data_IF_304288866834
#
_entry.id   IF_304288866834
#
_cell.length_a   1.000
_cell.length_b   1.000
_cell.length_c   1.000
_cell.angle_alpha   90.00
_cell.angle_beta   90.00
_cell.angle_gamma   90.00
#
_symmetry.space_group_name_H-M   'P 1'
#
loop_
_entity.id
_entity.type
_entity.pdbx_description
1 polymer ?
#
# COMPACT_ATOMS: atom_id res chain seq x y z
N UNK A 1 -4.32 17.64 -10.33
CA UNK A 1 -3.78 16.30 -10.07
C UNK A 1 -3.31 15.52 -11.36
N UNK A 2 -3.64 15.32 -12.57
CA UNK A 2 -2.80 14.75 -13.66
C UNK A 2 -1.35 15.44 -14.10
N UNK A 3 -1.34 16.70 -13.90
CA UNK A 3 -0.26 17.32 -14.83
C UNK A 3 1.24 16.99 -13.54
N UNK A 4 0.68 16.46 -12.21
CA UNK A 4 1.61 16.22 -11.36
C UNK A 4 1.82 14.93 -10.85
N UNK A 5 0.61 14.26 -11.80
CA UNK A 5 1.45 12.28 -11.77
C UNK A 5 1.95 12.45 -13.37
N UNK A 6 1.83 13.05 -14.16
CA UNK A 6 2.70 12.65 -15.46
C UNK A 6 4.15 13.12 -14.99
N UNK A 7 4.38 14.15 -14.49
CA UNK A 7 5.80 14.56 -13.67
C UNK A 7 6.23 13.12 -13.26
N UNK A 8 5.98 12.22 -12.56
CA UNK A 8 6.31 11.25 -11.53
C UNK A 8 5.53 9.95 -12.85
N UNK A 9 4.97 9.82 -13.46
CA UNK A 9 4.61 8.88 -14.09
C UNK A 9 4.62 8.32 -15.66
N UNK A 10 5.55 9.43 -16.18
CA UNK A 10 6.17 9.56 -17.55
C UNK A 10 7.06 8.27 -17.96
N UNK A 11 7.27 7.71 -16.65
CA UNK A 11 8.36 6.50 -16.86
C UNK A 11 8.57 5.74 -15.95
N UNK A 12 7.34 5.32 -14.81
CA UNK A 12 7.05 4.57 -14.00
C UNK A 12 5.68 4.45 -14.36
N UNK A 13 5.06 3.40 -14.11
CA UNK A 13 3.58 2.43 -14.11
C UNK A 13 2.96 2.98 -12.78
N UNK A 14 2.04 4.08 -12.84
CA UNK A 14 1.22 4.69 -12.18
C UNK A 14 0.05 3.95 -11.72
N UNK A 15 -0.76 2.96 -10.74
CA UNK A 15 -1.69 2.53 -10.51
C UNK A 15 -2.67 3.15 -9.36
N UNK A 16 -3.86 3.20 -9.68
CA UNK A 16 -4.66 3.51 -8.88
C UNK A 16 -5.73 2.37 -8.11
N UNK A 17 -5.69 2.77 -6.70
CA UNK A 17 -6.83 1.72 -6.08
C UNK A 17 -8.06 2.92 -5.13
N UNK A 18 -9.41 2.62 -5.68
CA UNK A 18 -10.20 3.57 -5.85
C UNK A 18 -10.82 3.73 -4.45
N UNK A 19 -10.79 5.05 -4.09
CA UNK A 19 -11.10 5.39 -2.52
C UNK A 19 -12.77 6.05 -2.60
N UNK A 20 -13.15 6.57 -1.05
CA UNK A 20 -14.73 7.11 -1.29
C UNK A 20 -14.53 7.96 -1.77
N UNK A 21 -13.52 9.13 -1.96
CA UNK A 21 -13.45 10.19 -2.99
C UNK A 21 -13.65 10.40 -4.36
N UNK A 22 -13.51 8.70 -4.50
CA UNK A 22 -13.66 8.82 -6.52
C UNK A 22 -14.75 8.90 -6.61
N UNK A 23 -16.65 8.52 -5.13
CA UNK A 23 -17.82 9.19 -5.87
C UNK A 23 -18.32 7.78 -6.68
N UNK A 24 -17.61 6.47 -6.48
CA UNK A 24 -18.21 5.47 -7.22
C UNK A 24 -18.69 4.62 -6.49
N UNK A 25 -19.88 4.53 -5.55
CA UNK A 25 -20.55 4.22 -4.38
C UNK A 25 -22.07 3.24 -5.50
N UNK A 26 -21.66 1.99 -5.04
CA UNK A 26 -22.68 1.43 -5.61
C UNK A 26 -24.53 1.84 -5.18
N UNK A 27 -24.43 2.48 -3.98
CA UNK A 27 -25.46 3.21 -3.50
C UNK A 27 -26.04 4.44 -4.34
N UNK A 28 -25.26 5.12 -5.33
CA UNK A 28 -25.62 5.88 -6.29
C UNK A 28 -25.61 5.39 -7.53
N UNK A 29 -25.55 4.21 -8.05
CA UNK A 29 -25.53 3.50 -9.38
C UNK A 29 -26.92 3.11 -9.11
N UNK A 30 -27.71 3.63 -10.33
CA UNK A 30 -28.66 3.52 -10.37
C UNK A 30 -29.53 2.48 -12.13
N UNK A 31 -28.43 2.83 -13.10
CA UNK A 31 -28.08 1.57 -13.96
C UNK A 31 -29.19 2.83 -15.22
N UNK A 32 -28.91 4.47 -15.06
CA UNK A 32 -28.77 5.09 -15.52
C UNK A 32 -27.43 6.07 -15.98
N UNK A 33 -27.30 6.93 -17.19
CA UNK A 33 -26.10 7.43 -17.91
C UNK A 33 -25.54 8.87 -17.04
N UNK A 34 -26.98 9.38 -16.14
CA UNK A 34 -26.89 10.39 -15.39
C UNK A 34 -26.92 10.07 -13.84
N UNK A 35 -26.21 9.55 -13.17
CA UNK A 35 -25.45 9.46 -11.81
C UNK A 35 -24.03 9.63 -11.78
N UNK A 36 -23.65 10.08 -10.25
CA UNK A 36 -22.30 10.28 -9.71
C UNK A 36 -21.67 8.93 -10.10
N UNK A 37 -21.75 7.46 -10.51
CA UNK A 37 -21.19 6.33 -10.17
C UNK A 37 -20.47 6.33 -11.55
N UNK A 38 -21.40 6.68 -12.50
CA UNK A 38 -21.62 6.55 -14.22
C UNK A 38 -20.19 7.72 -14.32
N UNK A 39 -20.79 8.85 -14.11
CA UNK A 39 -19.19 10.10 -14.23
C UNK A 39 -18.23 9.82 -13.66
N UNK A 40 -18.21 9.74 -12.88
CA UNK A 40 -16.67 9.13 -11.85
C UNK A 40 -16.29 8.27 -12.41
N UNK A 41 -16.76 7.18 -12.35
CA UNK A 41 -16.39 5.63 -13.53
C UNK A 41 -15.65 6.17 -14.90
N UNK A 42 -16.65 7.03 -15.40
CA UNK A 42 -16.19 7.29 -16.83
C UNK A 42 -15.43 8.13 -16.81
N UNK A 43 -15.08 9.11 -15.79
CA UNK A 43 -13.78 10.16 -15.77
C UNK A 43 -12.55 9.80 -15.48
N UNK A 44 -12.67 8.41 -14.33
CA UNK A 44 -11.57 7.28 -13.96
C UNK A 44 -11.06 6.82 -15.06
N UNK A 45 -11.86 5.82 -16.17
CA UNK A 45 -11.48 5.24 -17.29
C UNK A 45 -10.84 5.67 -18.45
N UNK A 46 -11.18 7.43 -18.27
CA UNK A 46 -10.53 8.86 -19.22
C UNK A 46 -9.45 9.02 -19.09
N UNK A 47 -8.83 9.35 -17.76
CA UNK A 47 -7.70 9.94 -17.08
C UNK A 47 -6.82 9.37 -16.50
N UNK A 48 -7.31 7.92 -15.47
CA UNK A 48 -6.30 7.11 -14.93
C UNK A 48 -6.95 5.64 -14.94
N UNK A 49 -6.49 5.05 -16.25
CA UNK A 49 -7.04 3.94 -16.84
C UNK A 49 -6.27 3.26 -16.21
N UNK A 50 -7.61 2.31 -15.61
CA UNK A 50 -6.74 1.34 -14.39
C UNK A 50 -6.76 -0.11 -15.22
N UNK A 51 -5.65 -1.15 -14.66
CA UNK A 51 -5.00 -2.39 -15.10
C UNK A 51 -6.37 -3.04 -15.48
N UNK A 52 -6.24 -3.46 -16.87
CA UNK A 52 -7.85 -4.29 -17.54
C UNK A 52 -6.85 -5.80 -17.58
N UNK A 53 -7.99 -6.72 -17.67
CA UNK A 53 -7.71 -8.28 -17.62
C UNK A 53 -7.53 -8.37 -18.60
N UNK A 54 -5.85 -9.58 -18.71
CA UNK A 54 -5.51 -9.34 -20.32
C UNK A 54 -4.48 -10.43 -19.80
N UNK A 55 -3.36 -11.02 -20.50
CA UNK A 55 -2.60 -11.92 -20.08
C UNK A 55 -1.78 -11.82 -18.81
N UNK A 56 -1.96 -10.60 -18.92
CA UNK A 56 -0.63 -10.03 -17.59
C UNK A 56 -1.63 -9.52 -16.63
N UNK A 57 -2.85 -9.05 -16.61
CA UNK A 57 -3.25 -9.02 -15.37
C UNK A 57 -5.14 -9.37 -15.29
N UNK A 58 -4.99 -9.98 -13.98
CA UNK A 58 -6.30 -10.74 -13.91
C UNK A 58 -7.44 -9.87 -13.03
N UNK A 59 -8.49 -9.66 -13.15
CA UNK A 59 -9.72 -8.60 -12.63
C UNK A 59 -10.82 -8.57 -13.10
N UNK A 60 -11.65 -7.47 -12.71
CA UNK A 60 -12.92 -7.42 -13.33
C UNK A 60 -13.46 -7.57 -14.57
N UNK A 61 -14.21 -8.41 -14.84
CA UNK A 61 -14.80 -8.87 -16.18
C UNK A 61 -16.08 -8.56 -16.02
N UNK A 62 -16.83 -8.03 -15.38
CA UNK A 62 -18.53 -7.84 -15.24
C UNK A 62 -18.50 -6.50 -15.94
N UNK A 63 -19.18 -6.26 -16.98
CA UNK A 63 -19.79 -5.27 -17.54
C UNK A 63 -20.78 -4.41 -17.16
N UNK A 64 -20.15 -3.22 -16.80
CA UNK A 64 -21.98 -2.27 -16.39
C UNK A 64 -22.60 -1.43 -17.39
N UNK A 65 -23.64 -1.16 -17.51
CA UNK A 65 -24.16 0.05 -18.47
C UNK A 65 -24.09 1.04 -18.03
N UNK A 66 -23.88 1.62 -19.31
CA UNK A 66 -23.00 3.36 -19.34
C UNK A 66 -21.53 3.63 -18.99
N UNK A 67 -21.04 2.09 -18.30
CA UNK A 67 -19.36 2.20 -17.79
C UNK A 67 -18.66 1.28 -18.56
N UNK A 68 -19.39 0.25 -19.32
CA UNK A 68 -18.57 -0.59 -19.73
C UNK A 68 -17.70 -1.66 -18.79
N UNK A 69 -16.41 -1.91 -19.10
CA UNK A 69 -15.50 -2.53 -18.01
C UNK A 69 -14.97 -1.47 -17.12
N UNK A 70 -15.38 -1.36 -15.66
CA UNK A 70 -15.03 -0.51 -14.76
C UNK A 70 -13.49 -0.81 -14.31
N UNK A 71 -12.99 -2.14 -14.42
CA UNK A 71 -11.48 -2.57 -13.59
C UNK A 71 -11.33 -1.46 -12.14
N UNK A 72 -12.01 -1.77 -11.70
CA UNK A 72 -12.06 -1.51 -9.96
C UNK A 72 -10.55 -2.49 -8.90
N UNK A 73 -10.82 -3.89 -9.40
CA UNK A 73 -10.38 -4.58 -8.80
C UNK A 73 -9.43 -5.38 -10.03
N UNK A 74 -8.35 -6.03 -9.51
CA UNK A 74 -7.23 -6.54 -10.18
C UNK A 74 -6.05 -7.17 -9.76
N UNK A 75 -5.39 -8.07 -10.39
CA UNK A 75 -4.07 -8.77 -9.51
C UNK A 75 -3.28 -8.95 -10.58
N UNK A 76 -1.92 -8.63 -10.63
CA UNK A 76 -0.90 -8.51 -11.19
C UNK A 76 0.72 -8.74 -10.25
N UNK A 77 1.69 -9.45 -11.18
CA UNK A 77 3.39 -9.75 -9.92
C UNK A 77 4.19 -8.84 -10.85
N UNK A 78 4.84 -8.01 -10.02
CA UNK A 78 6.33 -7.85 -9.70
C UNK A 78 7.21 -8.36 -9.95
N UNK A 79 8.03 -9.23 -10.33
CA UNK A 79 9.33 -9.87 -9.68
C UNK A 79 8.29 -11.19 -9.14
N UNK A 80 8.97 -11.56 -7.65
CA UNK A 80 7.94 -12.07 -6.80
C UNK A 80 6.88 -12.13 -5.73
N UNK A 81 6.13 -10.82 -6.26
CA UNK A 81 5.40 -10.02 -5.23
C UNK A 81 3.96 -9.62 -6.29
N UNK A 82 2.94 -10.66 -5.39
CA UNK A 82 1.74 -10.48 -6.38
C UNK A 82 1.32 -9.53 -6.02
N UNK A 83 0.19 -8.55 -6.38
CA UNK A 83 -0.30 -7.56 -5.84
C UNK A 83 -1.82 -7.31 -6.34
N UNK A 84 -2.54 -6.82 -5.34
CA UNK A 84 -3.89 -7.17 -5.52
C UNK A 84 -4.30 -5.75 -5.07
N UNK A 85 -5.13 -5.14 -5.94
CA UNK A 85 -6.45 -4.04 -5.35
C UNK A 85 -7.71 -4.46 -5.22
N UNK A 86 -8.84 -4.19 -4.30
CA UNK A 86 -10.20 -4.68 -3.84
C UNK A 86 -10.38 -2.63 -4.39
N UNK A 87 -12.04 -2.90 -4.55
CA UNK A 87 -13.34 -2.07 -4.33
C UNK A 87 -14.13 -2.62 -3.53
N UNK A 88 -14.02 -1.50 -2.03
CA UNK A 88 -15.11 -1.82 -1.68
C UNK A 88 -16.38 -0.59 -1.61
N UNK A 89 -16.49 -0.02 -2.97
CA UNK A 89 -17.60 0.96 -3.12
C UNK A 89 -18.60 0.72 -4.03
N UNK A 90 -18.25 -0.01 -5.11
CA UNK A 90 -19.26 -0.06 -6.71
C UNK A 90 -20.07 -1.35 -5.67
N UNK A 91 -19.71 -2.14 -4.82
CA UNK A 91 -20.76 -3.58 -4.69
C UNK A 91 -21.51 -2.94 -3.47
N UNK A 92 -20.96 -1.66 -2.71
CA UNK A 92 -22.10 -1.48 -1.35
C UNK A 92 -23.06 -0.68 -2.07
N UNK A 93 -23.91 -1.22 -2.01
CA UNK A 93 -25.47 -0.98 -2.71
C UNK A 93 -26.41 -0.34 -1.72
N UNK A 94 -26.34 -0.65 -0.56
CA UNK A 94 -26.53 0.34 0.58
C UNK A 94 -25.61 1.46 1.61
N UNK A 95 -26.05 2.56 1.63
CA UNK A 95 -25.29 3.15 2.39
C UNK A 95 -24.86 3.22 3.64
N UNK A 96 -24.10 2.19 4.23
CA UNK A 96 -23.69 2.06 5.61
C UNK A 96 -23.49 3.12 6.71
N UNK A 97 -23.26 4.03 6.52
CA UNK A 97 -23.07 5.42 7.41
C UNK A 97 -23.84 6.71 7.30
N UNK A 98 -23.67 7.09 8.18
CA UNK A 98 -24.32 8.79 8.23
C UNK A 98 -22.39 9.73 9.06
N UNK A 99 -22.46 10.97 8.39
CA UNK A 99 -21.58 11.39 8.85
C UNK A 99 -20.53 12.76 7.56
N UNK A 100 -19.99 13.47 7.70
CA UNK A 100 -19.11 14.25 6.84
C UNK A 100 -20.33 15.27 6.43
N UNK A 101 -21.70 15.12 6.79
CA UNK A 101 -22.56 16.32 5.98
C UNK A 101 -23.37 15.29 5.37
N UNK A 102 -23.62 13.54 5.39
CA UNK A 102 -24.26 12.72 5.09
C UNK A 102 -25.04 12.14 6.17
N UNK A 103 -26.87 11.85 5.12
CA UNK A 103 -27.62 11.36 6.58
C UNK A 103 -28.21 10.46 5.54
N UNK A 104 -29.41 9.63 5.83
CA UNK A 104 -30.18 8.43 5.82
C UNK A 104 -28.96 7.28 5.32
N UNK A 105 -27.97 6.90 5.63
CA UNK A 105 -27.73 5.62 5.57
C UNK A 105 -27.95 4.63 6.65
N UNK A 106 -28.17 3.44 6.03
CA UNK A 106 -28.88 2.11 6.96
C UNK A 106 -28.18 1.83 8.41
N UNK A 107 -26.79 2.79 8.91
CA UNK A 107 -26.47 2.26 9.92
C UNK A 107 -25.45 1.34 10.12
N UNK A 108 -25.60 -0.25 9.07
CA UNK A 108 -25.31 -1.60 9.31
C UNK A 108 -23.81 -1.76 8.27
N UNK A 109 -22.92 -2.29 9.15
CA UNK A 109 -21.86 -2.43 8.39
C UNK A 109 -21.79 -3.56 7.47
N UNK A 110 -22.69 -4.28 7.93
CA UNK A 110 -22.53 -5.57 6.34
C UNK A 110 -23.08 -4.72 5.03
N UNK A 111 -23.38 -3.29 5.20
CA UNK A 111 -24.09 -2.92 3.69
C UNK A 111 -22.64 -2.41 2.96
N UNK A 112 -21.53 -2.61 3.82
CA UNK A 112 -19.99 -2.15 3.29
C UNK A 112 -19.87 -3.75 2.11
N UNK A 113 -19.26 -3.79 1.04
CA UNK A 113 -19.35 -5.38 0.36
C UNK A 113 -18.34 -5.22 -0.48
N UNK A 114 -17.47 -6.29 -0.36
CA UNK A 114 -16.71 -6.02 -2.22
C UNK A 114 -17.67 -6.69 -2.95
N UNK A 115 -18.66 -7.30 -2.80
CA UNK A 115 -19.95 -7.78 -3.80
C UNK A 115 -19.68 -9.29 -4.13
N UNK A 116 -20.08 -10.28 -4.79
CA UNK A 116 -19.84 -11.59 -4.90
C UNK A 116 -19.22 -12.27 -6.28
N UNK A 117 -19.14 -11.19 -6.96
CA UNK A 117 -17.98 -11.18 -8.25
C UNK A 117 -16.62 -11.04 -7.72
N UNK A 118 -16.47 -9.96 -7.02
CA UNK A 118 -15.10 -9.76 -6.42
C UNK A 118 -14.65 -10.54 -5.62
N UNK A 119 -15.81 -11.26 -4.66
CA UNK A 119 -15.23 -12.20 -3.59
C UNK A 119 -14.82 -13.72 -4.23
N UNK A 120 -15.27 -14.08 -5.08
CA UNK A 120 -15.05 -15.41 -6.09
C UNK A 120 -13.44 -14.96 -7.16
N UNK A 121 -13.90 -13.81 -7.91
CA UNK A 121 -12.58 -13.77 -8.22
C UNK A 121 -11.33 -13.71 -7.56
N UNK A 122 -11.65 -12.59 -6.05
CA UNK A 122 -10.19 -12.72 -5.28
C UNK A 122 -9.87 -14.17 -4.17
N UNK A 123 -11.23 -15.45 -4.11
CA UNK A 123 -10.70 -16.32 -3.97
C UNK A 123 -10.10 -17.11 -5.10
N UNK A 124 -10.56 -17.21 -6.22
CA UNK A 124 -9.96 -17.91 -7.66
C UNK A 124 -8.69 -17.28 -7.47
N UNK A 125 -8.03 -16.09 -7.48
CA UNK A 125 -7.04 -15.17 -7.17
C UNK A 125 -5.89 -15.60 -6.19
N UNK A 126 -6.10 -16.31 -4.77
CA UNK A 126 -5.45 -16.76 -3.96
C UNK A 126 -5.08 -18.37 -4.47
N UNK A 127 -6.19 -19.13 -4.62
CA UNK A 127 -6.13 -20.67 -4.89
C UNK A 127 -5.57 -20.69 -6.00
N UNK A 128 -5.29 -20.01 -7.20
CA UNK A 128 -4.24 -20.19 -8.47
C UNK A 128 -2.78 -19.80 -8.50
N UNK A 129 -2.75 -18.60 -7.82
CA UNK A 129 -1.80 -18.05 -7.82
C UNK A 129 -0.55 -18.48 -6.51
N UNK A 130 0.14 -19.20 -6.46
CA UNK A 130 1.06 -19.31 -5.12
C UNK A 130 2.46 -18.45 -5.18
N UNK A 131 1.96 -17.07 -4.56
CA UNK A 131 3.42 -16.23 -4.87
C UNK A 131 4.10 -16.49 -3.13
N UNK A 132 5.88 -15.75 -3.80
CA UNK A 132 7.03 -15.82 -2.32
C UNK A 132 6.09 -14.80 -1.33
N UNK A 133 5.89 -13.44 -2.03
CA UNK A 133 5.08 -12.44 -1.05
C UNK A 133 3.57 -11.92 -1.98
N UNK A 134 2.88 -11.81 -0.91
CA UNK A 134 1.39 -11.32 -1.41
C UNK A 134 0.98 -9.66 -0.47
N UNK A 135 0.69 -8.92 -1.39
CA UNK A 135 0.65 -7.43 -0.54
C UNK A 135 -1.06 -7.34 -1.62
N UNK A 136 -1.61 -7.09 -0.74
CA UNK A 136 -3.19 -6.26 -0.90
C UNK A 136 -3.84 -5.07 -0.55
N UNK A 137 -3.90 -4.12 -1.80
CA UNK A 137 -4.44 -2.76 -1.28
C UNK A 137 -5.85 -2.67 -1.44
N UNK A 138 -5.99 -1.89 -0.59
CA UNK A 138 -7.98 -1.21 -0.59
C UNK A 138 -7.93 0.01 0.14
N UNK A 139 -9.15 0.97 -0.12
CA UNK A 139 -9.01 1.99 0.62
C UNK A 139 -9.43 1.93 2.22
N UNK A 140 -10.19 0.91 2.35
CA UNK A 140 -10.70 0.78 3.51
C UNK A 140 -10.74 -0.80 3.54
N UNK A 141 -11.19 -1.06 4.87
CA UNK A 141 -12.07 -2.97 4.81
C UNK A 141 -13.18 -3.00 4.57
N UNK A 142 -14.15 -4.16 4.17
CA UNK A 142 -15.46 -3.92 4.46
C UNK A 142 -15.99 -4.71 5.81
N UNK A 143 -15.09 -3.78 6.46
CA UNK A 143 -15.66 -4.16 8.10
C UNK A 143 -15.36 -2.28 8.67
N UNK A 144 -16.50 -2.23 9.31
CA UNK A 144 -16.68 -0.58 9.98
C UNK A 144 -16.82 -0.59 11.09
N UNK A 145 -16.22 0.56 12.10
CA UNK A 145 -16.27 1.09 13.58
C UNK A 145 -17.74 1.48 13.69
N UNK A 146 -18.15 0.80 14.96
CA UNK A 146 -19.65 1.11 15.07
C UNK A 146 -19.80 1.92 16.42
N UNK A 147 -19.13 3.12 16.11
CA UNK A 147 -19.62 4.80 17.10
C UNK A 147 -20.87 5.05 16.88
N UNK A 148 -21.92 5.17 17.52
CA UNK A 148 -23.28 6.29 17.47
C UNK A 148 -23.00 7.17 16.48
N UNK A 149 -23.62 6.78 14.73
CA UNK A 149 -23.47 7.87 14.29
C UNK A 149 -22.30 7.46 12.88
N UNK A 150 -21.37 6.87 13.19
CA UNK A 150 -20.17 6.63 12.09
C UNK A 150 -20.16 5.14 11.72
N UNK A 151 -21.04 4.25 11.32
CA UNK A 151 -20.22 2.70 10.48
C UNK A 151 -19.50 2.92 9.24
N UNK A 152 -17.87 3.65 9.49
CA UNK A 152 -17.24 3.80 8.49
C UNK A 152 -15.85 2.92 8.44
N UNK A 153 -15.43 2.71 7.29
CA UNK A 153 -14.26 1.82 7.42
C UNK A 153 -12.95 2.18 8.03
N UNK A 154 -13.09 2.71 9.16
CA UNK A 154 -11.62 3.03 9.75
C UNK A 154 -11.64 1.85 10.89
N UNK A 155 -9.85 2.22 11.30
CA UNK A 155 -9.47 1.45 12.12
C UNK A 155 -8.41 0.13 11.36
N UNK A 156 -7.95 -1.10 12.18
CA UNK A 156 -6.60 -1.88 11.90
C UNK A 156 -7.70 -3.50 12.21
N UNK A 157 -6.72 -3.99 13.12
CA UNK A 157 -7.35 -5.68 13.47
C UNK A 157 -8.05 -5.59 14.24
N UNK A 158 -8.37 -4.10 14.83
CA UNK A 158 -9.49 -4.31 15.93
C UNK A 158 -11.06 -4.70 15.31
N UNK A 159 -11.09 -4.09 13.86
CA UNK A 159 -12.28 -4.08 13.02
C UNK A 159 -12.20 -5.60 11.94
N UNK A 160 -11.28 -6.53 12.54
CA UNK A 160 -10.92 -7.75 11.71
C UNK A 160 -11.57 -9.14 12.68
N UNK A 161 -10.87 -8.74 13.90
CA UNK A 161 -11.75 -9.83 14.64
C UNK A 161 -11.98 -9.38 15.98
N UNK A 162 -12.69 -9.60 16.31
CA UNK A 162 -14.13 -9.25 17.78
C UNK A 162 -13.39 -9.75 19.05
N UNK A 163 -12.20 -10.76 18.55
CA UNK A 163 -11.76 -11.04 19.81
C UNK A 163 -10.28 -9.87 20.77
N UNK A 164 -9.97 -9.00 19.64
CA UNK A 164 -8.91 -8.24 19.59
C UNK A 164 -9.45 -7.34 20.28
N UNK A 165 -10.84 -6.34 20.12
CA UNK A 165 -11.48 -5.58 20.80
C UNK A 165 -12.41 -5.53 21.26
N UNK A 166 -13.37 -6.63 21.37
CA UNK A 166 -14.94 -6.61 21.28
C UNK A 166 -15.72 -6.09 19.95
N UNK A 167 -14.93 -5.70 19.05
CA UNK A 167 -15.83 -5.27 17.55
C UNK A 167 -16.62 -6.01 16.80
N UNK A 168 -17.42 -5.75 15.81
CA UNK A 168 -17.71 -6.72 15.19
C UNK A 168 -16.86 -6.34 14.21
N UNK A 169 -17.19 -7.46 13.01
CA UNK A 169 -15.95 -7.59 11.84
C UNK A 169 -16.65 -7.48 10.66
N UNK A 170 -17.68 -7.81 11.11
CA UNK A 170 -18.80 -7.72 9.06
C UNK A 170 -18.04 -8.32 8.04
N UNK A 171 -18.42 -8.00 6.97
CA UNK A 171 -17.90 -8.73 6.12
C UNK A 171 -16.93 -9.43 6.14
N UNK A 172 -15.55 -8.29 6.79
CA UNK A 172 -13.75 -9.01 6.69
C UNK A 172 -13.75 -9.76 7.17
N UNK A 173 -14.06 -9.80 8.63
CA UNK A 173 -13.78 -10.82 9.63
C UNK A 173 -15.09 -12.01 10.15
N UNK A 174 -16.32 -11.43 9.70
CA UNK A 174 -17.22 -12.87 9.46
C UNK A 174 -18.31 -12.50 10.89
N UNK A 175 -17.89 -11.56 11.81
CA UNK A 175 -18.43 -11.53 13.63
C UNK A 175 -18.96 -10.24 13.53
N UNK A 176 -20.63 -10.56 13.98
CA UNK A 176 -21.23 -9.23 14.79
C UNK A 176 -20.91 -9.19 15.97
N UNK A 177 -21.55 -7.91 16.70
CA UNK A 177 -21.39 -7.06 17.63
C UNK A 177 -21.08 -8.04 18.83
N UNK A 178 -21.12 -9.25 19.08
CA UNK A 178 -21.40 -10.09 20.17
C UNK A 178 -19.95 -10.87 20.12
N UNK A 179 -19.56 -11.01 18.79
CA UNK A 179 -18.41 -12.12 18.44
C UNK A 179 -18.83 -13.58 17.62
N UNK A 180 -20.23 -13.33 17.60
CA UNK A 180 -20.66 -14.81 16.70
C UNK A 180 -20.16 -14.34 15.58
N UNK A 181 -19.59 -15.79 14.89
CA UNK A 181 -19.33 -15.58 13.18
C UNK A 181 -20.76 -15.84 12.78
N UNK A 182 -20.80 -15.07 11.83
CA UNK A 182 -22.33 -14.72 11.37
C UNK A 182 -22.23 -14.40 9.80
N UNK A 183 -20.91 -14.83 9.29
CA UNK A 183 -21.06 -14.24 7.82
C UNK A 183 -21.94 -15.25 6.89
N UNK A 184 -22.07 -16.42 7.10
CA UNK A 184 -22.93 -16.90 6.48
C UNK A 184 -24.47 -16.34 6.13
N UNK A 185 -25.02 -16.28 7.18
CA UNK A 185 -26.75 -15.65 7.01
C UNK A 185 -26.53 -14.22 6.72
N UNK A 186 -24.95 -13.44 6.53
CA UNK A 186 -25.12 -12.05 6.38
C UNK A 186 -24.69 -12.09 4.77
N UNK A 187 -24.24 -12.52 4.26
CA UNK A 187 -23.72 -13.05 2.99
C UNK A 187 -24.13 -14.01 1.82
N UNK A 188 -25.01 -14.32 2.05
CA UNK A 188 -25.89 -15.41 0.81
C UNK A 188 -24.68 -15.78 -0.65
N UNK A 189 -24.43 -16.98 -0.65
CA UNK A 189 -23.43 -17.22 -1.75
C UNK A 189 -22.01 -17.26 -1.53
N UNK A 190 -21.44 -16.47 -0.37
CA UNK A 190 -20.30 -15.89 -0.29
C UNK A 190 -19.99 -17.70 0.86
N UNK A 191 -18.85 -18.57 -0.56
CA UNK A 191 -19.30 -19.84 0.08
C UNK A 191 -17.04 -20.55 0.84
N UNK A 192 -16.31 -19.26 0.66
CA UNK A 192 -14.96 -19.64 0.62
C UNK A 192 -14.75 -19.03 2.08
N UNK A 193 -15.80 -18.45 3.04
CA UNK A 193 -14.95 -17.77 4.72
C UNK A 193 -15.00 -16.20 4.41
N UNK A 194 -15.15 -15.44 5.36
CA UNK A 194 -14.76 -13.90 5.58
C UNK A 194 -13.45 -14.03 4.85
N UNK A 195 -13.14 -12.99 4.43
CA UNK A 195 -12.03 -11.98 3.44
C UNK A 195 -10.87 -12.40 4.19
N UNK A 196 -10.93 -12.03 5.72
CA UNK A 196 -9.17 -12.15 6.56
C UNK A 196 -9.12 -13.39 6.25
N UNK A 197 -9.99 -14.50 7.05
CA UNK A 197 -9.52 -16.23 6.82
C UNK A 197 -9.01 -16.46 5.06
N UNK A 198 -9.68 -16.14 4.61
CA UNK A 198 -9.48 -15.81 2.75
C UNK A 198 -7.97 -15.91 2.77
N UNK A 199 -7.32 -14.64 3.22
CA UNK A 199 -6.02 -14.06 3.11
C UNK A 199 -5.15 -14.77 4.22
N UNK A 200 -5.69 -14.89 5.41
CA UNK A 200 -4.77 -15.50 6.55
C UNK A 200 -4.26 -17.21 6.12
N UNK A 201 -5.08 -17.63 4.97
CA UNK A 201 -4.56 -18.67 5.03
C UNK A 201 -2.68 -18.82 3.65
N UNK A 202 -2.63 -18.10 3.28
CA UNK A 202 -1.35 -17.62 2.85
C UNK A 202 -0.59 -17.20 3.42
N UNK A 203 -0.58 -17.35 5.15
CA UNK A 203 0.73 -16.75 5.93
C UNK A 203 2.12 -15.38 5.57
N UNK A 204 1.88 -15.05 4.10
CA UNK A 204 2.92 -14.35 3.90
C UNK A 204 2.44 -12.58 3.21
N UNK A 205 1.09 -12.58 3.65
CA UNK A 205 0.16 -11.31 2.90
C UNK A 205 0.23 -9.97 4.05
N UNK A 206 0.44 -8.88 2.94
CA UNK A 206 0.50 -7.36 3.75
C UNK A 206 -0.90 -6.91 3.25
N UNK A 207 -1.45 -6.70 4.09
CA UNK A 207 -2.76 -5.28 3.56
C UNK A 207 -2.94 -4.29 3.89
N UNK A 208 -2.65 -3.54 2.85
CA UNK A 208 -2.42 -1.64 2.90
C UNK A 208 -3.45 -0.98 2.65
N UNK A 209 -3.94 -0.77 3.25
CA UNK A 209 -5.00 0.36 3.21
C UNK A 209 -5.16 2.22 3.67
N UNK A 210 -5.99 2.87 3.00
CA UNK A 210 -5.82 4.19 2.76
C UNK A 210 -7.12 4.45 4.17
N UNK A 211 -7.72 5.54 3.75
CA UNK A 211 -8.54 6.47 4.26
C UNK A 211 -8.55 6.86 5.79
N UNK A 212 -7.61 6.53 6.27
CA UNK A 212 -7.37 6.63 7.94
C UNK A 212 -6.30 8.07 7.84
N UNK A 213 -5.41 8.26 7.04
CA UNK A 213 -4.73 9.68 6.94
C UNK A 213 -3.84 9.71 8.09
N UNK A 214 -3.06 8.30 8.38
CA UNK A 214 -1.95 8.00 9.51
C UNK A 214 -1.41 6.38 9.02
N UNK A 215 0.18 6.53 9.74
CA UNK A 215 0.76 5.29 9.95
C UNK A 215 0.45 4.74 10.58
N UNK A 216 -0.20 3.26 10.62
CA UNK A 216 0.10 2.56 11.74
C UNK A 216 0.18 0.99 11.00
N UNK A 217 0.82 0.21 12.09
CA UNK A 217 0.89 -1.33 11.27
C UNK A 217 0.36 -2.42 13.07
N UNK A 218 0.29 -3.19 12.47
CA UNK A 218 -0.42 -4.47 13.09
C UNK A 218 -0.36 -5.96 12.98
N UNK A 219 0.00 -6.67 13.46
CA UNK A 219 -0.05 -8.45 13.18
C UNK A 219 -1.36 -8.72 13.71
N UNK A 220 -1.56 -9.80 12.46
CA UNK A 220 -2.80 -10.87 13.61
C UNK A 220 -2.84 -11.84 12.18
N UNK A 221 -3.08 -13.51 12.58
CA UNK A 221 -3.22 -14.47 11.86
C UNK A 221 -1.86 -14.29 10.82
N UNK A 222 -0.36 -14.08 11.01
CA UNK A 222 0.24 -14.39 10.39
C UNK A 222 0.48 -13.08 9.11
N UNK A 223 -0.27 -12.27 8.96
CA UNK A 223 -0.50 -11.39 8.19
C UNK A 223 -0.62 -10.02 9.35
N UNK A 224 0.12 -9.06 8.11
CA UNK A 224 0.23 -7.56 8.33
C UNK A 224 -0.63 -6.47 8.01
N UNK A 225 -1.23 -5.88 8.73
CA UNK A 225 -2.38 -4.64 8.76
C UNK A 225 -1.45 -3.37 8.55
N UNK A 226 -1.31 -2.14 7.30
CA UNK A 226 -0.98 -1.15 7.35
C UNK A 226 -1.95 -0.14 6.82
N UNK A 227 -2.06 0.78 8.02
CA UNK A 227 -2.79 2.04 6.86
C UNK A 227 -1.48 3.11 6.53
N UNK A 228 -2.03 3.91 5.09
CA UNK A 228 -1.78 4.42 5.08
C UNK A 228 -1.57 6.26 5.18
N UNK A 229 -0.67 7.31 5.83
CA UNK A 229 -0.87 8.33 5.82
C UNK A 229 -1.04 9.19 4.69
N UNK A 230 -1.14 10.29 4.56
CA UNK A 230 -1.54 11.51 3.32
C UNK A 230 -0.19 11.70 2.93
N UNK A 231 0.62 11.41 1.66
CA UNK A 231 1.84 12.06 1.41
C UNK A 231 2.03 13.41 1.10
N UNK A 232 1.02 14.04 0.91
CA UNK A 232 1.28 15.22 0.81
C UNK A 232 1.24 16.14 2.11
N UNK A 233 0.62 16.02 3.26
CA UNK A 233 0.62 16.87 4.30
C UNK A 233 1.46 17.26 4.95
N UNK A 234 0.94 18.47 4.64
CA UNK A 234 2.74 19.28 5.40
C UNK A 234 2.14 20.11 6.92
N UNK A 235 0.54 19.28 7.57
CA UNK A 235 1.22 19.55 8.77
C UNK A 235 1.14 18.42 9.81
N UNK A 236 1.56 18.51 10.82
CA UNK A 236 1.35 17.47 11.92
C UNK A 236 -0.55 17.63 12.15
N UNK A 237 -1.05 16.11 11.66
CA UNK A 237 -2.60 16.50 11.70
C UNK A 237 -2.83 15.46 12.75
N UNK A 238 -2.12 16.33 14.33
CA UNK A 238 -2.89 15.61 15.29
C UNK A 238 -4.20 15.57 15.48
N UNK A 239 -4.96 16.12 14.40
CA UNK A 239 -6.73 16.14 13.98
C UNK A 239 -7.15 14.88 13.74
N UNK A 240 -6.09 14.11 13.34
CA UNK A 240 -6.94 13.26 11.98
C UNK A 240 -7.02 11.91 13.32
N UNK A 241 -6.42 11.67 14.04
CA UNK A 241 -6.62 10.49 15.36
C UNK A 241 -8.19 10.56 15.97
N UNK A 242 -9.00 10.75 14.98
CA UNK A 242 -10.37 11.03 15.46
C UNK A 242 -10.91 9.74 15.79
N UNK A 243 -10.61 8.79 15.04
CA UNK A 243 -11.19 7.27 15.75
C UNK A 243 -9.50 6.82 17.01
N UNK A 244 -8.27 7.15 17.12
CA UNK A 244 -7.67 6.95 17.84
C UNK A 244 -7.20 7.66 19.16
N UNK A 245 -8.13 9.00 19.47
CA UNK A 245 -7.93 10.69 20.53
C UNK A 245 -8.93 10.07 21.18
N UNK A 246 -10.35 9.67 20.92
CA UNK A 246 -10.95 9.54 21.93
C UNK A 246 -11.48 8.23 22.59
N UNK A 247 -10.30 7.85 22.48
CA UNK A 247 -10.18 6.89 23.86
C UNK A 247 -10.29 5.58 23.28
N UNK A 248 -10.58 5.24 22.05
CA UNK A 248 -11.34 3.98 21.62
C UNK A 248 -10.55 2.82 21.22
N UNK A 249 -9.33 3.66 20.27
CA UNK A 249 -8.60 2.37 19.65
C UNK A 249 -7.15 2.75 20.88
N UNK A 250 -7.37 2.05 21.81
CA UNK A 250 -5.99 2.02 22.44
C UNK A 250 -5.08 0.82 21.76
N UNK A 251 -3.82 1.35 21.57
CA UNK A 251 -2.49 0.56 21.04
C UNK A 251 -3.25 -1.20 21.64
N UNK A 252 -3.45 -2.17 21.46
CA UNK A 252 -3.23 -3.49 21.65
C UNK A 252 -1.50 -3.29 21.87
N UNK A 253 -0.35 -3.92 22.92
CA UNK A 253 0.41 -4.03 23.10
C UNK A 253 1.19 -4.14 21.20
N UNK A 254 2.38 -3.56 20.90
CA UNK A 254 3.28 -4.08 19.42
C UNK A 254 2.20 -2.97 17.99
N UNK A 255 1.46 -2.22 18.74
CA UNK A 255 0.65 -1.07 17.44
C UNK A 255 2.00 0.31 17.66
N UNK A 256 2.61 -0.02 16.08
CA UNK A 256 3.16 1.69 16.31
C UNK A 256 2.35 2.59 15.39
N UNK A 257 2.17 3.65 15.96
CA UNK A 257 1.27 4.49 14.93
C UNK A 257 2.28 5.63 14.86
N UNK A 258 2.26 6.42 13.83
CA UNK A 258 3.09 7.67 13.37
C UNK A 258 1.94 8.31 12.24
N UNK A 259 2.15 9.70 13.07
CA UNK A 259 1.55 10.71 12.56
C UNK A 259 2.02 11.11 10.82
N UNK A 260 1.30 12.01 10.31
CA UNK A 260 1.51 12.53 8.57
C UNK A 260 2.97 12.95 8.69
N UNK A 261 3.72 13.01 7.51
CA UNK A 261 3.17 12.13 6.34
C UNK A 261 4.38 11.27 5.46
N UNK A 262 3.56 10.72 4.76
CA UNK A 262 4.83 9.75 4.04
C UNK A 262 3.88 8.73 3.37
N UNK A 263 5.13 7.56 2.72
CA UNK A 263 4.75 6.63 1.34
C UNK A 263 5.33 5.18 1.68
N UNK A 264 5.16 3.75 1.54
CA UNK A 264 5.83 2.77 1.67
C UNK A 264 6.76 2.78 0.28
N UNK A 265 7.81 2.35 0.72
CA UNK A 265 8.61 1.78 -0.22
C UNK A 265 9.03 0.33 0.14
N UNK A 266 8.62 -0.61 -0.99
CA UNK A 266 8.53 -2.49 -0.86
C UNK A 266 9.62 -2.50 -1.81
N UNK A 267 10.35 -3.05 -1.45
CA UNK A 267 11.86 -3.88 -1.91
C UNK A 267 11.41 -5.37 -1.55
N UNK A 268 11.81 -6.10 -2.84
CA UNK A 268 11.35 -7.52 -2.98
C UNK A 268 13.00 -8.00 -3.57
N UNK A 269 13.48 -9.05 -2.27
CA UNK A 269 14.57 -9.60 -2.48
C UNK A 269 14.01 -11.35 -2.25
N UNK A 270 14.83 -12.60 -3.00
CA UNK A 270 14.86 -13.74 -3.36
C UNK A 270 14.10 -14.63 -2.09
N UNK A 271 14.42 -14.11 -0.65
CA UNK A 271 14.39 -14.32 0.75
C UNK A 271 13.40 -13.49 1.63
N UNK A 272 12.71 -12.73 1.31
CA UNK A 272 12.02 -11.39 1.97
C UNK A 272 11.28 -10.17 0.76
N UNK A 273 9.99 -9.65 1.51
CA UNK A 273 9.65 -8.37 1.22
C UNK A 273 9.91 -7.42 2.74
N UNK A 274 10.48 -6.39 2.16
CA UNK A 274 11.03 -4.99 3.08
C UNK A 274 10.05 -4.53 2.71
N UNK A 275 8.98 -3.77 3.57
CA UNK A 275 8.18 -2.50 3.54
C UNK A 275 8.49 -1.57 4.60
N UNK A 276 8.72 -0.45 4.19
CA UNK A 276 9.65 0.86 4.84
C UNK A 276 9.10 2.05 4.70
N UNK A 277 8.28 2.62 5.62
CA UNK A 277 7.50 3.64 5.66
C UNK A 277 8.21 5.11 5.62
N UNK A 278 8.28 5.73 4.49
CA UNK A 278 9.22 6.89 4.49
C UNK A 278 8.76 8.36 4.84
N UNK A 279 8.98 8.92 5.62
CA UNK A 279 8.37 10.26 5.96
C UNK A 279 8.54 11.31 4.89
N UNK A 280 7.83 12.64 4.56
CA UNK A 280 7.89 13.58 3.80
C UNK A 280 7.93 14.36 4.31
N UNK A 281 7.45 14.53 5.48
CA UNK A 281 7.43 15.91 6.32
C UNK A 281 7.26 15.55 7.66
N UNK A 282 7.83 16.39 8.74
CA UNK A 282 8.66 17.65 8.18
C UNK A 282 9.71 17.50 7.09
N UNK A 283 10.08 18.99 7.09
CA UNK A 283 11.24 19.06 6.00
C UNK A 283 12.74 18.58 6.87
N UNK A 284 13.03 18.48 7.97
CA UNK A 284 13.90 18.04 9.02
C UNK A 284 14.20 16.67 9.17
N UNK A 285 12.89 15.77 8.87
CA UNK A 285 12.47 14.18 8.82
C UNK A 285 12.26 13.95 6.92
N UNK A 286 11.98 14.24 6.27
CA UNK A 286 11.54 13.80 4.91
C UNK A 286 12.63 12.91 4.50
N UNK A 287 12.11 11.59 3.96
CA UNK A 287 13.04 10.93 3.41
C UNK A 287 13.94 10.19 4.48
N UNK A 288 13.43 10.26 5.66
CA UNK A 288 13.68 9.14 6.70
C UNK A 288 12.77 7.97 6.77
N UNK A 289 13.40 7.02 7.20
CA UNK A 289 12.56 5.31 7.31
C UNK A 289 12.22 5.69 8.96
N UNK A 290 10.77 5.83 9.18
CA UNK A 290 10.05 5.87 10.51
C UNK A 290 9.43 4.76 11.02
N UNK A 291 9.02 3.53 10.21
CA UNK A 291 8.49 1.80 10.60
C UNK A 291 9.20 1.18 9.12
N UNK A 292 9.86 -0.13 9.58
CA UNK A 292 10.21 -0.72 8.80
C UNK A 292 9.98 -2.21 9.26
N UNK A 293 9.27 -3.18 8.07
CA UNK A 293 8.88 -4.37 8.71
C UNK A 293 9.22 -5.15 7.54
N UNK A 294 9.31 -7.22 7.82
CA UNK A 294 9.58 -7.61 6.43
C UNK A 294 8.87 -9.24 6.67
N UNK A 295 8.55 -9.40 5.81
CA UNK A 295 7.95 -10.90 5.36
C UNK A 295 8.98 -11.62 5.03
N UNK A 296 9.26 -12.61 4.91
CA UNK A 296 10.06 -14.23 5.07
C UNK A 296 9.01 -14.87 3.96
N UNK A 297 9.53 -15.12 3.09
CA UNK A 297 9.56 -16.25 1.57
C UNK A 297 9.01 -17.43 2.29
N UNK A 298 8.96 -17.97 3.59
CA UNK A 298 8.69 -19.29 4.53
C UNK A 298 8.38 -18.61 5.59
N UNK A 299 7.47 -17.79 5.79
CA UNK A 299 6.71 -17.74 6.69
C UNK A 299 6.11 -18.73 7.88
N UNK A 300 7.01 -18.80 8.93
CA UNK A 300 6.54 -19.57 10.34
C UNK A 300 5.46 -18.66 11.12
N UNK A 301 4.49 -19.28 11.38
CA UNK A 301 3.65 -18.92 12.15
C UNK A 301 4.32 -17.50 13.36
N UNK A 302 5.21 -17.60 13.70
CA UNK A 302 6.00 -16.85 14.47
C UNK A 302 6.69 -15.33 14.01
N UNK A 303 7.57 -15.59 12.72
CA UNK A 303 8.30 -14.72 12.39
C UNK A 303 7.12 -13.36 11.19
N UNK A 304 6.52 -12.87 11.59
CA UNK A 304 6.29 -10.99 11.08
C UNK A 304 7.49 -10.66 12.65
N UNK A 305 8.71 -10.86 12.05
CA UNK A 305 9.84 -9.85 12.64
C UNK A 305 9.27 -8.71 12.31
N UNK A 306 8.14 -8.11 13.71
CA UNK A 306 8.83 -6.62 14.29
C UNK A 306 9.58 -6.31 14.91
N UNK A 307 10.93 -6.53 14.18
CA UNK A 307 11.92 -5.44 15.13
C UNK A 307 12.79 -4.66 14.39
N UNK A 308 11.92 -3.32 15.13
CA UNK A 308 13.16 -2.08 14.39
C UNK A 308 14.72 -2.41 14.53
N UNK A 309 14.95 -2.81 13.20
CA UNK A 309 16.45 -2.48 13.62
C UNK A 309 17.54 -3.69 12.96
N UNK A 310 17.25 -4.48 12.17
CA UNK A 310 18.10 -5.49 11.45
C UNK A 310 18.88 -4.49 10.57
N UNK A 311 19.93 -4.47 11.17
CA UNK A 311 20.88 -3.33 9.82
C UNK A 311 20.86 -3.97 8.89
N UNK A 312 20.38 -3.38 7.50
CA UNK A 312 20.38 -3.91 6.02
C UNK A 312 21.34 -3.20 5.31
N UNK A 313 21.69 -3.71 4.32
CA UNK A 313 22.34 -2.93 3.25
C UNK A 313 21.89 -2.64 2.09
N UNK A 314 21.74 -1.26 1.60
CA UNK A 314 20.11 -0.66 1.03
C UNK A 314 20.68 0.47 0.68
N UNK A 315 20.14 1.17 -0.49
CA UNK A 315 19.78 2.75 -0.64
C UNK A 315 18.86 2.90 -0.13
N UNK A 316 19.07 4.16 0.83
CA UNK A 316 18.03 4.43 1.78
C UNK A 316 16.74 5.89 0.83
N UNK A 317 18.37 6.55 0.47
CA UNK A 317 17.25 7.30 -0.79
C UNK A 317 18.00 8.28 -1.12
N UNK A 318 17.73 8.96 -2.29
CA UNK A 318 18.43 9.63 -3.11
C UNK A 318 17.85 10.95 -3.03
N UNK A 319 18.26 12.09 -2.64
CA UNK A 319 17.79 13.36 -2.63
C UNK A 319 18.43 14.36 -2.82
N UNK A 320 17.93 15.60 -3.33
CA UNK A 320 16.99 15.83 -3.94
C UNK A 320 17.04 14.90 -5.53
N UNK A 321 15.86 14.18 -5.92
CA UNK A 321 15.69 13.54 -7.11
C UNK A 321 14.60 13.96 -7.88
N UNK A 322 14.55 14.62 -9.00
CA UNK A 322 15.24 14.87 -9.73
C UNK A 322 16.44 16.15 -9.01
N UNK A 323 17.66 16.17 -9.55
CA UNK A 323 19.07 17.07 -8.67
C UNK A 323 19.70 17.31 -9.41
N UNK A 324 21.01 18.23 -9.34
CA UNK A 324 22.30 18.21 -10.07
C UNK A 324 23.59 17.92 -8.93
N UNK A 325 22.98 17.63 -7.93
CA UNK A 325 23.90 16.97 -6.89
C UNK A 325 23.21 16.38 -5.80
N UNK A 326 22.40 15.29 -6.37
CA UNK A 326 21.90 13.92 -5.14
C UNK A 326 23.03 13.67 -4.06
N UNK A 327 22.56 13.61 -3.25
CA UNK A 327 22.64 12.75 -1.62
C UNK A 327 22.09 11.45 -1.98
N UNK A 328 22.96 10.52 -2.11
CA UNK A 328 22.76 8.90 -1.88
C UNK A 328 22.98 8.55 -0.70
N UNK A 329 22.23 8.61 0.33
CA UNK A 329 22.17 7.59 1.64
C UNK A 329 21.92 6.01 1.13
N UNK A 330 22.67 5.89 2.10
CA UNK A 330 23.08 4.37 2.09
C UNK A 330 23.02 3.65 3.37
N UNK A 331 22.35 2.16 3.85
CA UNK A 331 23.07 2.18 4.78
C UNK A 331 23.44 0.66 4.45
N UNK A 332 25.10 -0.01 5.70
CA UNK A 332 25.22 -1.30 5.60
C UNK A 332 24.85 -1.80 6.88
N UNK A 333 24.68 -3.22 6.66
CA UNK A 333 24.31 -4.09 7.89
C UNK A 333 25.47 -4.80 8.65
N UNK A 334 26.70 -4.62 7.52
CA UNK A 334 27.83 -5.10 8.33
C UNK A 334 29.33 -4.53 7.76
N UNK A 335 30.47 -4.25 8.46
CA UNK A 335 31.72 -3.94 7.88
C UNK A 335 32.00 -4.54 6.98
N UNK A 336 32.13 -3.82 6.09
CA UNK A 336 32.22 -4.75 4.87
C UNK A 336 32.94 -3.67 3.59
N UNK A 337 33.35 -4.45 2.46
CA UNK A 337 33.95 -4.31 0.87
C UNK A 337 32.34 -3.38 0.83
N UNK A 338 32.38 -2.19 0.17
CA UNK A 338 31.64 -1.72 -0.51
C UNK A 338 31.66 -1.21 -1.69
N UNK A 339 30.74 -1.58 -3.44
CA UNK A 339 30.73 -0.90 -4.28
C UNK A 339 30.00 -0.19 -4.36
N UNK A 340 29.57 1.31 -5.01
CA UNK A 340 28.82 1.88 -5.07
C UNK A 340 29.18 2.73 -6.16
N UNK A 341 28.50 2.95 -7.39
CA UNK A 341 28.29 2.83 -8.30
C UNK A 341 27.08 4.17 -9.10
N UNK A 342 27.58 4.79 -10.20
CA UNK A 342 26.47 5.66 -10.79
C UNK A 342 26.59 5.06 -12.30
N UNK A 343 25.82 4.78 -12.88
CA UNK A 343 24.90 3.73 -13.78
C UNK A 343 24.37 4.33 -15.23
N UNK A 344 24.70 4.96 -16.40
CA UNK A 344 23.47 5.03 -17.21
C UNK A 344 22.36 4.21 -17.66
N UNK A 345 21.29 4.41 -18.00
CA UNK A 345 20.00 3.49 -18.39
C UNK A 345 20.41 2.34 -19.67
N UNK A 346 21.90 2.05 -20.06
CA UNK A 346 22.46 0.97 -20.72
C UNK A 346 22.83 -0.24 -19.58
N UNK A 347 22.80 0.52 -18.35
CA UNK A 347 23.74 -0.25 -17.50
C UNK A 347 25.40 0.07 -17.43
N UNK A 348 25.67 0.65 -18.23
CA UNK A 348 27.21 1.32 -18.15
C UNK A 348 27.89 1.99 -17.28
N UNK A 349 28.71 1.85 -16.56
CA UNK A 349 29.38 2.63 -15.41
C UNK A 349 29.73 3.47 -15.73
N UNK A 350 29.04 5.11 -15.08
CA UNK A 350 29.41 6.29 -15.29
C UNK A 350 30.44 6.80 -14.40
N UNK A 351 30.22 6.42 -13.11
CA UNK A 351 31.16 7.06 -11.72
C UNK A 351 30.85 6.33 -10.86
N UNK A 352 32.46 5.84 -9.78
CA UNK A 352 32.26 4.84 -8.74
C UNK A 352 32.33 6.03 -7.74
N UNK A 353 31.82 5.98 -6.78
CA UNK A 353 31.46 6.65 -5.18
C UNK A 353 32.31 6.21 -4.58
N UNK A 354 32.14 4.92 -4.10
CA UNK A 354 32.29 4.26 -2.99
C UNK A 354 33.47 2.88 -3.88
N UNK A 355 34.01 2.41 -2.96
CA UNK A 355 35.23 1.15 -3.73
C UNK A 355 36.14 0.62 -2.50
N UNK A 356 35.66 0.24 -1.26
CA UNK A 356 36.85 -0.35 -0.30
C UNK A 356 35.62 -0.96 1.00
N UNK A 357 36.71 -0.92 1.91
CA UNK A 357 35.65 -1.01 2.92
C UNK A 357 35.09 0.15 3.50
N UNK A 358 34.35 -0.53 4.49
CA UNK A 358 33.35 0.68 5.02
C UNK A 358 32.61 0.12 7.01
N UNK A 359 32.61 0.87 7.47
CA UNK A 359 32.07 0.22 8.61
C UNK A 359 30.45 0.22 8.74
N UNK A 360 30.01 -0.82 9.39
CA UNK A 360 28.47 -0.85 9.71
C UNK A 360 28.10 0.18 9.67
N UNK A 361 26.64 0.64 9.31
CA UNK A 361 25.85 2.05 9.45
C UNK A 361 25.73 2.89 8.55
N UNK A 362 24.95 3.83 8.67
CA UNK A 362 24.52 4.83 7.50
C UNK A 362 25.57 5.78 7.05
N UNK A 363 25.88 5.62 5.40
CA UNK A 363 26.62 7.09 5.04
C UNK A 363 26.16 7.17 3.67
N UNK A 364 26.70 8.24 3.34
CA UNK A 364 26.05 9.41 2.57
C UNK A 364 27.13 9.85 1.29
N UNK A 365 26.80 9.54 0.02
CA UNK A 365 27.71 9.46 -0.79
C UNK A 365 26.83 10.64 -1.91
N UNK A 366 27.65 11.50 -2.72
CA UNK A 366 27.52 12.80 -3.48
C UNK A 366 27.96 12.45 -4.82
N UNK A 367 27.05 12.85 -5.50
CA UNK A 367 27.85 12.72 -7.53
C UNK A 367 27.41 14.20 -7.72
N UNK A 368 28.40 14.60 -8.22
CA UNK A 368 28.17 16.20 -9.00
C UNK A 368 28.00 16.01 -10.69
N UNK A 369 27.55 14.82 -11.10
CA UNK A 369 27.34 14.65 -12.41
C UNK A 369 28.40 14.54 -13.55
N UNK A 370 29.28 14.58 -12.38
CA UNK A 370 30.75 13.93 -13.39
C UNK A 370 30.38 12.58 -14.12
N UNK A 371 31.77 12.02 -15.29
CA UNK A 371 31.85 11.01 -15.20
C UNK A 371 33.08 10.52 -14.78
N UNK A 372 34.15 9.50 -15.01
CA UNK A 372 35.27 9.22 -14.21
C UNK A 372 36.60 9.80 -15.21
N UNK A 373 35.56 10.23 -16.08
CA UNK A 373 37.20 11.24 -16.52
C UNK A 373 36.77 12.55 -16.44
N UNK A 374 35.69 13.12 -15.69
CA UNK A 374 35.66 14.54 -15.25
C UNK A 374 34.68 15.37 -15.91
N UNK A 375 34.02 14.62 -17.20
CA UNK A 375 33.34 15.63 -17.87
C UNK A 375 32.32 15.20 -16.83
N UNK A 376 31.18 16.42 -17.46
CA UNK A 376 29.72 16.28 -16.79
C UNK A 376 28.79 15.23 -17.97
N UNK A 377 27.92 14.47 -17.82
CA UNK A 377 26.77 13.70 -18.20
C UNK A 377 25.57 14.75 -18.63
N UNK A 378 25.22 13.84 -19.66
CA UNK A 378 23.81 15.01 -19.84
C UNK A 378 22.86 14.82 -18.99
N UNK A 379 21.97 15.40 -18.77
CA UNK A 379 20.26 15.02 -18.25
C UNK A 379 19.99 14.05 -18.46
N UNK A 380 19.13 13.18 -17.42
CA UNK A 380 18.94 11.91 -18.00
C UNK A 380 18.97 11.39 -16.64
N UNK A 381 18.42 10.15 -17.24
CA UNK A 381 17.99 8.79 -16.06
C UNK A 381 19.33 8.04 -15.94
N UNK A 382 19.63 8.09 -14.63
CA UNK A 382 20.69 7.26 -14.20
C UNK A 382 20.52 5.90 -12.81
N UNK A 383 21.38 5.47 -12.69
CA UNK A 383 21.01 4.12 -11.51
C UNK A 383 23.10 4.36 -10.55
N UNK A 384 21.47 4.58 -9.27
CA UNK A 384 22.50 4.39 -8.41
C UNK A 384 22.94 2.59 -7.72
N UNK A 385 23.62 1.95 -7.72
CA UNK A 385 23.97 0.67 -7.65
C UNK A 385 24.84 0.30 -6.50
N UNK A 386 24.58 -0.19 -5.53
CA UNK A 386 25.40 -0.57 -4.30
C UNK A 386 25.40 -1.98 -4.33
N UNK A 387 26.62 -2.44 -4.10
CA UNK A 387 27.08 -3.58 -3.84
C UNK A 387 27.78 -4.12 -2.68
N UNK A 388 27.17 -4.93 -1.82
CA UNK A 388 27.76 -5.12 -0.74
C UNK A 388 27.05 -5.94 0.24
N UNK A 389 27.83 -6.93 1.17
CA UNK A 389 27.31 -8.55 1.64
C UNK A 389 26.29 -9.20 0.71
N UNK A 390 27.14 -9.24 -0.26
CA UNK A 390 26.58 -10.14 -1.65
C UNK A 390 25.65 -9.91 -1.92
N UNK A 391 24.88 -8.63 -1.80
CA UNK A 391 23.57 -8.02 -1.85
C UNK A 391 23.85 -6.84 -3.47
N UNK A 392 22.94 -7.32 -3.70
CA UNK A 392 23.10 -5.48 -4.71
C UNK A 392 21.67 -5.19 -4.86
N UNK A 393 21.73 -3.84 -4.69
CA UNK A 393 20.77 -2.83 -4.50
C UNK A 393 20.61 -1.57 -5.45
N UNK A 394 19.85 -1.41 -6.45
CA UNK A 394 19.78 0.19 -7.17
C UNK A 394 18.13 0.71 -7.41
N UNK A 395 19.06 2.15 -7.15
CA UNK A 395 17.53 3.20 -7.30
C UNK A 395 18.15 4.12 -8.15
N UNK A 396 17.23 4.54 -9.18
CA UNK A 396 17.04 5.55 -10.27
C UNK A 396 16.93 6.90 -9.56
N UNK A 397 17.53 7.49 -10.26
CA UNK A 397 18.43 8.39 -10.20
C UNK A 397 17.92 9.53 -11.69
N UNK A 398 17.30 10.77 -11.23
CA UNK A 398 16.99 12.06 -12.67
C UNK A 398 18.31 12.98 -12.02
N UNK A 399 19.22 12.92 -13.44
CA UNK A 399 20.38 13.81 -13.34
C UNK A 399 20.02 14.99 -13.86
N UNK A 400 19.49 16.39 -13.39
CA UNK A 400 19.69 17.96 -14.30
C UNK A 400 20.76 18.56 -14.33
N UNK A 401 21.19 18.93 -15.61
CA UNK A 401 22.40 19.94 -15.35
C UNK A 401 22.11 21.47 -14.77
#
# INVERSE_FOLDING_TARGET
AREYVDRIAHSLPFVLVRGNHEEVNGWDYDSTPNNTAVWSSNMLLKYFPPPMPDSFYSGNTISYPDIGLPGNYFAFDVGALRIRALDPFLYSNTRPHNGHGETGGSLNGWDWSLGLDQYNWLNTDLTTYAPTFSMLATHHLTSCYAVPGLYYGRGGVEVVKHSVDGRPSHEWGGEDSTGTFVFGTQRSGFVHGAPHDMLSSLGNQVVIKGHDHFHARQALDGMVYVTMAKPDATEEQTGNLWGWKFGTFYPTQGTLALENSGFYSVVVDDSMATYSYIQTYPAAGEGTVKDMFTVLSSPTSANLDVAPGAAKTWIQTVRPNPSRVPNIQWQLARTGNVRLGIYDAAGRLVQELENGRREAGTHVSRWDGRSRQGSRVASGVYFAKLEADGRLDAVKLVYIR
#
